data_IF_533913775440
#
_entry.id   IF_533913775440
#
_cell.length_a   1.000
_cell.length_b   1.000
_cell.length_c   1.000
_cell.angle_alpha   90.00
_cell.angle_beta   90.00
_cell.angle_gamma   90.00
#
_symmetry.space_group_name_H-M   'P 1'
#
loop_
_entity.id
_entity.type
_entity.pdbx_description
1 polymer ?
#
# COMPACT_ATOMS: atom_id res chain seq x y z
N UNK A 1 -30.01 12.15 -22.99
CA UNK A 1 -29.09 12.37 -22.13
C UNK A 1 -28.25 11.15 -21.80
N UNK A 2 -27.31 10.98 -22.09
CA UNK A 2 -25.58 10.24 -22.24
C UNK A 2 -25.51 10.11 -20.18
N UNK A 3 -25.36 8.69 -19.93
CA UNK A 3 -24.46 8.05 -19.03
C UNK A 3 -23.61 9.33 -18.55
N UNK A 4 -22.86 9.60 -19.61
CA UNK A 4 -21.85 10.38 -19.28
C UNK A 4 -21.91 11.65 -18.59
N UNK A 5 -23.41 12.24 -19.24
CA UNK A 5 -24.02 13.57 -18.89
C UNK A 5 -23.95 14.03 -17.22
N UNK A 6 -24.33 12.88 -17.35
CA UNK A 6 -25.28 12.64 -15.77
C UNK A 6 -24.15 12.52 -14.69
N UNK A 7 -23.12 11.30 -15.19
CA UNK A 7 -21.96 11.42 -14.26
C UNK A 7 -21.61 13.14 -13.85
N UNK A 8 -21.15 13.34 -15.14
CA UNK A 8 -20.65 15.19 -14.88
C UNK A 8 -21.41 16.02 -14.13
N UNK A 9 -22.83 15.75 -13.92
CA UNK A 9 -23.67 16.93 -13.29
C UNK A 9 -23.51 16.21 -11.89
N UNK A 10 -23.10 14.93 -11.37
CA UNK A 10 -22.65 14.16 -9.62
C UNK A 10 -22.04 14.66 -9.84
N UNK A 11 -20.52 14.41 -10.14
CA UNK A 11 -19.25 15.38 -9.77
C UNK A 11 -19.25 16.61 -9.57
N UNK A 12 -19.87 17.46 -10.47
CA UNK A 12 -19.88 19.07 -10.52
C UNK A 12 -20.75 19.29 -9.09
N UNK A 13 -22.08 18.60 -8.30
CA UNK A 13 -23.17 18.89 -7.30
C UNK A 13 -21.61 18.48 -6.12
N UNK A 14 -20.87 17.10 -6.45
CA UNK A 14 -19.56 16.35 -5.37
C UNK A 14 -19.25 17.82 -5.18
N UNK A 15 -18.43 18.43 -6.18
CA UNK A 15 -17.62 19.02 -6.03
C UNK A 15 -17.96 20.70 -5.08
N UNK A 16 -19.09 20.81 -4.73
CA UNK A 16 -19.73 22.23 -4.38
C UNK A 16 -19.86 21.60 -2.97
N UNK A 17 -19.80 20.25 -2.42
CA UNK A 17 -20.12 19.96 -0.81
C UNK A 17 -19.56 20.48 -0.11
N UNK A 18 -19.45 21.51 0.92
CA UNK A 18 -18.28 21.83 1.97
C UNK A 18 -18.34 20.79 3.19
N UNK A 19 -19.06 19.66 3.40
CA UNK A 19 -19.02 18.41 3.83
C UNK A 19 -18.30 17.40 3.69
N UNK A 20 -18.37 17.52 2.34
CA UNK A 20 -17.09 16.03 1.54
C UNK A 20 -15.85 17.07 1.53
N UNK A 21 -15.53 18.05 1.43
CA UNK A 21 -14.26 18.82 1.60
C UNK A 21 -13.73 18.88 3.12
N UNK A 22 -14.65 18.80 4.57
CA UNK A 22 -13.76 18.58 4.97
C UNK A 22 -13.96 17.59 5.51
N UNK A 23 -14.56 16.25 4.91
CA UNK A 23 -13.64 15.18 4.92
C UNK A 23 -12.65 14.95 4.32
N UNK A 24 -12.44 15.57 3.42
CA UNK A 24 -11.00 15.12 2.76
C UNK A 24 -9.96 16.13 3.24
N UNK A 25 -10.43 17.10 3.59
CA UNK A 25 -9.26 17.45 4.35
C UNK A 25 -8.46 16.89 5.45
N UNK A 26 -9.71 16.63 6.68
CA UNK A 26 -9.67 15.30 7.50
C UNK A 26 -8.57 14.32 7.00
N UNK A 27 -8.92 13.64 5.87
CA UNK A 27 -7.82 12.73 5.04
C UNK A 27 -6.58 12.86 4.71
N UNK A 28 -6.33 14.43 4.23
CA UNK A 28 -5.37 15.27 4.17
C UNK A 28 -4.22 14.85 5.25
N UNK A 29 -4.46 15.67 6.50
CA UNK A 29 -4.09 16.12 7.89
C UNK A 29 -3.81 15.10 8.42
N UNK A 30 -4.42 13.62 8.39
CA UNK A 30 -4.30 12.36 8.92
C UNK A 30 -5.53 12.23 10.12
N UNK A 31 -6.33 12.93 10.57
CA UNK A 31 -7.13 12.88 11.30
C UNK A 31 -8.06 11.96 11.51
N UNK A 32 -8.35 11.85 9.93
CA UNK A 32 -9.88 10.89 9.54
C UNK A 32 -10.07 9.68 10.17
N UNK A 33 -11.40 8.92 10.60
CA UNK A 33 -11.93 7.97 10.92
C UNK A 33 -12.38 7.75 10.06
N UNK A 34 -13.25 5.61 10.39
CA UNK A 34 -13.88 5.57 9.48
C UNK A 34 -15.54 6.03 9.51
N UNK A 35 -15.99 7.22 10.56
CA UNK A 35 -16.99 7.73 10.78
C UNK A 35 -16.85 8.75 9.79
N UNK A 36 -15.87 9.11 9.04
CA UNK A 36 -15.57 10.38 8.17
C UNK A 36 -16.09 9.56 6.55
N UNK A 37 -15.38 7.78 6.42
CA UNK A 37 -15.64 7.52 4.87
C UNK A 37 -16.94 6.90 4.87
N UNK A 38 -17.08 7.06 5.98
CA UNK A 38 -19.21 6.71 6.40
C UNK A 38 -19.84 7.54 5.95
N UNK A 39 -19.58 8.58 6.28
CA UNK A 39 -20.51 10.22 5.60
C UNK A 39 -20.00 10.27 4.21
N UNK A 40 -18.91 10.34 3.62
CA UNK A 40 -18.16 10.48 2.72
C UNK A 40 -18.97 9.83 1.13
N UNK A 41 -19.71 8.19 1.83
CA UNK A 41 -20.26 7.41 1.04
C UNK A 41 -21.56 7.60 1.46
N UNK A 42 -22.32 8.33 2.85
CA UNK A 42 -23.57 8.64 2.73
C UNK A 42 -23.89 9.76 1.66
N UNK A 43 -23.22 11.11 1.78
CA UNK A 43 -23.29 12.10 1.20
C UNK A 43 -23.24 11.97 -0.83
N UNK A 44 -22.38 11.08 -0.85
CA UNK A 44 -22.06 10.70 -2.32
C UNK A 44 -23.03 10.42 -2.99
N UNK A 45 -23.79 9.01 -1.98
CA UNK A 45 -25.15 8.14 -2.60
C UNK A 45 -25.91 9.24 -2.38
N UNK A 46 -26.16 9.75 -1.49
CA UNK A 46 -27.36 11.04 -2.11
C UNK A 46 -27.41 12.11 -2.79
N UNK A 47 -26.59 12.76 -3.04
CA UNK A 47 -26.26 13.14 -4.36
C UNK A 47 -26.11 12.35 -5.62
N UNK A 48 -25.47 11.51 -6.02
CA UNK A 48 -25.97 10.43 -6.91
C UNK A 48 -27.76 10.11 -7.27
N UNK A 49 -28.27 9.46 -5.93
CA UNK A 49 -29.22 9.43 -6.21
C UNK A 49 -30.28 10.62 -6.62
N UNK A 50 -29.94 11.77 -5.82
CA UNK A 50 -31.01 12.84 -6.11
C UNK A 50 -31.28 12.98 -7.73
N UNK A 51 -29.59 13.29 -8.36
CA UNK A 51 -29.06 13.61 -9.94
C UNK A 51 -30.05 12.55 -10.35
N UNK A 52 -29.54 10.96 -10.13
CA UNK A 52 -30.56 9.96 -10.72
C UNK A 52 -31.94 10.21 -10.90
N UNK A 53 -32.19 10.35 -9.36
CA UNK A 53 -34.15 10.88 -9.87
C UNK A 53 -34.38 11.77 -10.62
N UNK A 54 -33.99 12.84 -10.62
CA UNK A 54 -34.22 14.14 -11.58
C UNK A 54 -34.03 14.10 -13.04
N UNK A 55 -33.65 13.00 -13.04
CA UNK A 55 -32.83 13.05 -14.84
C UNK A 55 -32.86 11.17 -15.74
N UNK A 56 -33.42 10.45 -14.52
CA UNK A 56 -33.63 8.64 -14.55
C UNK A 56 -34.59 8.75 -16.13
N UNK A 57 -35.40 9.76 -16.50
CA UNK A 57 -36.66 9.51 -17.38
C UNK A 57 -35.98 10.41 -19.02
N UNK A 58 -35.02 10.82 -18.60
CA UNK A 58 -34.20 11.43 -20.22
C UNK A 58 -32.80 10.61 -20.27
N UNK A 59 -32.64 9.62 -19.62
CA UNK A 59 -31.73 9.08 -19.86
C UNK A 59 -31.37 8.12 -21.24
N UNK A 60 -30.22 7.75 -22.08
CA UNK A 60 -30.35 7.32 -22.99
C UNK A 60 -29.56 6.06 -22.81
N UNK A 61 -30.33 4.46 -22.17
CA UNK A 61 -30.08 3.13 -22.01
C UNK A 61 -29.75 3.82 -19.93
N UNK A 62 -31.23 3.23 -19.32
CA UNK A 62 -30.75 3.60 -18.33
C UNK A 62 -30.11 2.42 -17.37
N UNK A 63 -30.42 1.65 -17.92
CA UNK A 63 -29.39 -0.23 -17.28
C UNK A 63 -27.77 0.55 -17.34
N UNK A 64 -27.57 1.06 -18.37
CA UNK A 64 -26.37 0.98 -18.68
C UNK A 64 -25.80 2.16 -17.61
N UNK A 65 -26.25 3.33 -17.56
CA UNK A 65 -25.72 4.64 -17.04
C UNK A 65 -25.88 3.74 -15.41
N UNK A 66 -26.85 3.33 -15.21
CA UNK A 66 -26.73 3.07 -13.71
C UNK A 66 -25.78 1.61 -13.23
N UNK A 67 -25.50 1.35 -14.24
CA UNK A 67 -24.06 0.45 -13.75
C UNK A 67 -23.02 1.09 -13.67
N UNK A 68 -22.48 1.99 -14.47
CA UNK A 68 -21.44 2.81 -14.93
C UNK A 68 -20.93 3.96 -13.61
N UNK A 69 -22.36 4.53 -13.66
CA UNK A 69 -21.94 5.45 -12.97
C UNK A 69 -21.80 5.00 -10.92
N UNK A 70 -22.87 3.87 -10.56
CA UNK A 70 -22.42 2.98 -9.39
C UNK A 70 -21.44 2.44 -9.19
N UNK A 71 -20.47 1.65 -10.42
CA UNK A 71 -19.49 1.28 -10.47
C UNK A 71 -18.23 1.89 -10.06
N UNK A 72 -18.81 3.38 -10.45
CA UNK A 72 -17.46 4.58 -10.33
C UNK A 72 -17.49 5.17 -8.88
N UNK A 73 -19.14 5.32 -8.40
CA UNK A 73 -18.84 5.23 -7.22
C UNK A 73 -18.57 4.54 -6.12
N UNK A 74 -18.56 3.21 -6.27
CA UNK A 74 -17.48 1.94 -5.94
C UNK A 74 -16.17 1.95 -5.78
N UNK A 75 -15.49 2.80 -6.87
CA UNK A 75 -14.10 3.14 -7.03
C UNK A 75 -13.41 4.01 -5.88
N UNK A 76 -14.56 4.55 -6.05
CA UNK A 76 -14.58 6.13 -5.22
C UNK A 76 -14.33 5.66 -3.66
N UNK A 77 -15.45 5.31 -3.60
CA UNK A 77 -15.76 4.87 -2.20
C UNK A 77 -14.74 4.13 -1.19
N UNK A 78 -14.43 2.89 -2.01
CA UNK A 78 -13.06 2.31 -1.90
C UNK A 78 -11.95 3.11 -1.64
N UNK A 79 -11.28 4.55 -2.54
CA UNK A 79 -10.41 5.29 -2.66
C UNK A 79 -10.12 5.81 -1.17
N UNK A 80 -11.36 6.27 -0.29
CA UNK A 80 -11.77 7.32 0.63
C UNK A 80 -11.94 6.30 1.50
N UNK A 81 -11.82 4.78 1.95
CA UNK A 81 -12.38 4.31 2.68
C UNK A 81 -10.32 3.95 2.82
N UNK A 82 -9.91 3.33 2.25
CA UNK A 82 -8.79 2.69 1.73
C UNK A 82 -7.48 3.90 2.24
N UNK A 83 -7.80 5.47 2.17
CA UNK A 83 -7.32 6.21 2.63
C UNK A 83 -7.55 6.15 4.65
N UNK A 84 -8.64 6.39 4.92
CA UNK A 84 -8.55 6.01 5.76
C UNK A 84 -8.27 4.89 7.17
N UNK A 85 -8.57 3.86 6.38
CA UNK A 85 -7.80 2.58 6.67
C UNK A 85 -6.48 2.65 7.04
N UNK A 86 -5.57 3.46 5.93
CA UNK A 86 -3.99 3.29 6.24
C UNK A 86 -3.62 4.79 7.30
N UNK A 87 -4.72 5.41 7.76
CA UNK A 87 -4.53 6.58 8.28
C UNK A 87 -4.45 5.89 9.83
N UNK A 88 -5.79 4.99 9.88
CA UNK A 88 -6.05 3.67 11.44
C UNK A 88 -4.58 2.79 11.71
N UNK A 89 -4.61 2.21 10.60
CA UNK A 89 -3.51 1.13 10.69
C UNK A 89 -1.83 1.58 10.77
N UNK A 90 -1.98 2.28 10.10
CA UNK A 90 -0.64 3.77 10.54
C UNK A 90 -0.19 3.98 12.03
N UNK A 91 -1.26 4.38 12.50
CA UNK A 91 -1.37 4.95 14.38
C UNK A 91 -1.75 3.28 15.32
N UNK A 92 -1.73 2.78 14.63
CA UNK A 92 -2.12 0.86 15.33
C UNK A 92 -1.20 0.47 15.07
N UNK A 93 0.37 0.96 14.26
CA UNK A 93 1.18 -0.08 13.42
C UNK A 93 0.92 -1.20 12.43
N UNK A 94 -0.41 -1.26 12.16
CA UNK A 94 -0.80 -2.54 11.31
C UNK A 94 -0.05 -1.78 9.99
N UNK A 95 0.17 -3.01 9.40
CA UNK A 95 0.86 -2.69 7.44
C UNK A 95 -0.28 -3.66 6.88
N UNK A 96 -1.52 -3.76 6.92
CA UNK A 96 -2.47 -4.85 6.33
C UNK A 96 -3.01 -4.02 5.08
N UNK A 97 -2.61 -3.95 4.11
CA UNK A 97 -3.22 -3.48 2.73
C UNK A 97 -4.65 -3.45 2.76
N UNK A 98 -5.69 -2.42 2.89
CA UNK A 98 -6.82 -2.72 2.63
C UNK A 98 -7.35 -3.15 1.52
N UNK A 99 -8.19 -4.27 1.64
CA UNK A 99 -8.99 -5.00 0.62
C UNK A 99 -9.94 -4.40 0.30
N UNK A 100 -10.27 -4.63 -1.64
CA UNK A 100 -11.41 -4.28 -2.08
C UNK A 100 -12.54 -5.06 -2.49
N UNK A 101 -13.89 -4.63 -1.78
CA UNK A 101 -14.88 -5.77 -2.38
C UNK A 101 -14.66 -5.91 -3.75
N UNK A 102 -15.28 -7.30 -4.25
CA UNK A 102 -15.72 -7.32 -5.67
C UNK A 102 -17.19 -6.37 -5.88
N UNK A 103 -16.70 -5.00 -6.93
CA UNK A 103 -18.27 -4.75 -7.68
C UNK A 103 -19.80 -5.68 -7.58
N UNK A 104 -20.31 -6.03 -6.92
CA UNK A 104 -21.70 -6.77 -7.12
C UNK A 104 -22.66 -6.22 -8.73
N UNK A 105 -22.02 -6.94 -9.80
CA UNK A 105 -22.00 -6.55 -11.20
C UNK A 105 -24.13 -7.01 -11.49
N UNK A 106 -24.33 -8.30 -10.82
CA UNK A 106 -25.41 -9.03 -11.07
C UNK A 106 -26.64 -8.01 -10.21
N UNK A 107 -25.97 -7.28 -9.39
CA UNK A 107 -27.10 -6.61 -8.48
C UNK A 107 -27.25 -5.53 -9.01
N UNK A 108 -26.47 -4.64 -9.88
CA UNK A 108 -26.48 -3.47 -10.50
C UNK A 108 -27.28 -3.56 -11.66
N UNK A 109 -26.76 -4.61 -12.53
CA UNK A 109 -27.68 -5.16 -13.56
C UNK A 109 -29.14 -5.09 -13.52
N UNK A 110 -29.67 -6.26 -12.45
CA UNK A 110 -30.98 -6.29 -11.85
C UNK A 110 -31.61 -5.04 -11.20
N UNK A 111 -30.97 -3.72 -11.04
CA UNK A 111 -31.53 -2.76 -10.30
C UNK A 111 -31.96 -1.48 -11.53
N UNK A 112 -30.71 -2.15 -12.56
CA UNK A 112 -30.38 -1.06 -13.10
C UNK A 112 -31.46 -1.15 -14.94
N UNK A 113 -31.70 -2.73 -14.70
CA UNK A 113 -33.08 -3.55 -15.69
C UNK A 113 -34.53 -2.83 -15.66
N UNK A 114 -34.66 -2.77 -13.97
CA UNK A 114 -35.88 -2.33 -13.43
C UNK A 114 -36.20 -1.17 -13.76
N UNK A 115 -35.53 -0.25 -13.91
CA UNK A 115 -35.47 1.44 -14.13
C UNK A 115 -35.76 1.39 -15.57
N UNK A 116 -35.84 0.60 -16.72
CA UNK A 116 -36.07 0.48 -18.08
C UNK A 116 -37.39 -0.07 -17.87
N UNK A 117 -38.47 -0.43 -17.02
CA UNK A 117 -39.75 -0.79 -17.09
C UNK A 117 -40.32 0.54 -17.75
N UNK A 118 -41.18 -0.17 -18.75
CA UNK A 118 -42.20 0.94 -19.00
C UNK A 118 -43.50 0.47 -18.88
N UNK A 119 -43.90 -0.60 -18.33
CA UNK A 119 -45.30 -0.88 -17.72
C UNK A 119 -45.51 0.01 -16.49
N UNK A 120 -44.82 0.70 -15.66
CA UNK A 120 -44.67 1.25 -14.10
C UNK A 120 -44.95 2.60 -14.50
N UNK A 121 -46.13 3.70 -13.86
CA UNK A 121 -45.70 4.81 -13.86
C UNK A 121 -44.39 5.67 -13.94
N UNK A 122 -43.91 6.46 -14.45
CA UNK A 122 -42.87 7.42 -14.39
C UNK A 122 -42.22 7.81 -13.16
N UNK A 123 -43.30 8.20 -12.28
CA UNK A 123 -43.23 8.61 -10.93
C UNK A 123 -42.48 7.45 -9.81
N UNK A 124 -43.27 5.89 -10.07
CA UNK A 124 -42.27 5.04 -9.63
C UNK A 124 -40.68 5.19 -10.02
N UNK A 125 -40.58 4.96 -11.28
CA UNK A 125 -39.63 5.12 -12.08
C UNK A 125 -38.39 5.94 -11.66
N UNK A 126 -38.66 7.06 -11.13
CA UNK A 126 -37.89 8.27 -10.81
C UNK A 126 -38.11 7.84 -8.76
N UNK A 127 -38.76 7.28 -8.69
CA UNK A 127 -38.58 7.07 -7.16
C UNK A 127 -37.84 5.42 -7.31
N UNK A 128 -37.84 4.78 -8.17
CA UNK A 128 -37.09 3.44 -7.74
C UNK A 128 -35.37 3.72 -7.58
N UNK A 129 -35.36 5.01 -9.13
CA UNK A 129 -33.97 5.01 -9.32
C UNK A 129 -33.07 6.13 -8.01
N UNK A 130 -33.94 6.76 -7.17
CA UNK A 130 -34.11 7.29 -5.99
C UNK A 130 -33.27 6.58 -4.55
N UNK A 131 -34.31 5.60 -4.37
CA UNK A 131 -33.83 5.19 -3.50
C UNK A 131 -32.86 3.44 -3.38
N UNK A 132 -33.07 2.54 -4.79
CA UNK A 132 -32.20 1.70 -5.16
C UNK A 132 -30.57 2.45 -4.85
N UNK A 133 -30.44 3.96 -5.55
CA UNK A 133 -29.29 4.00 -5.59
C UNK A 133 -28.30 4.47 -4.82
N UNK A 134 -29.39 5.19 -3.56
CA UNK A 134 -28.77 5.46 -2.43
C UNK A 134 -28.33 4.24 -1.54
N UNK A 135 -29.10 3.46 -1.64
CA UNK A 135 -28.78 1.99 -0.95
C UNK A 135 -28.13 1.25 -1.43
N UNK A 136 -27.48 1.14 -2.89
CA UNK A 136 -26.52 0.41 -3.18
C UNK A 136 -25.48 0.88 -3.73
N UNK A 137 -25.07 2.24 -3.48
CA UNK A 137 -23.52 3.23 -3.31
C UNK A 137 -23.55 3.22 -1.94
N UNK A 138 -24.37 3.33 -0.65
CA UNK A 138 -24.39 3.30 0.79
C UNK A 138 -23.96 1.63 0.89
N UNK A 139 -24.02 0.38 0.57
CA UNK A 139 -23.77 -0.65 0.81
C UNK A 139 -21.86 -0.82 -0.03
N UNK A 140 -21.82 -0.14 -0.76
CA UNK A 140 -19.85 -0.21 -1.39
C UNK A 140 -19.11 -0.05 -0.41
N UNK A 141 -19.69 0.97 1.26
CA UNK A 141 -18.95 0.89 2.35
C UNK A 141 -18.82 -0.36 2.83
N UNK A 142 -20.02 -0.47 3.03
CA UNK A 142 -20.42 -1.63 4.04
C UNK A 142 -19.96 -2.93 3.82
N UNK A 143 -19.55 -3.10 2.39
CA UNK A 143 -18.70 -3.82 1.87
C UNK A 143 -17.25 -3.81 1.81
N UNK A 144 -16.66 -2.95 2.18
CA UNK A 144 -15.70 -2.51 2.38
C UNK A 144 -15.35 -2.40 3.92
N UNK A 145 -16.19 -2.79 4.77
CA UNK A 145 -16.22 -2.83 6.30
C UNK A 145 -16.10 -4.61 6.38
N UNK A 146 -16.96 -5.26 5.74
CA UNK A 146 -17.42 -6.33 6.33
C UNK A 146 -16.40 -7.50 5.70
N UNK A 147 -15.48 -7.07 4.16
CA UNK A 147 -14.48 -7.57 3.73
C UNK A 147 -13.02 -7.57 4.73
N UNK A 148 -12.88 -6.00 5.04
CA UNK A 148 -11.51 -5.70 5.63
C UNK A 148 -11.89 -6.06 7.55
N UNK A 149 -12.85 -6.02 7.98
CA UNK A 149 -13.22 -6.37 9.10
C UNK A 149 -12.02 -8.16 9.44
N UNK A 150 -13.17 -8.75 8.46
CA UNK A 150 -13.16 -10.35 8.31
C UNK A 150 -11.88 -10.91 7.85
N UNK A 151 -11.35 -10.14 6.97
CA UNK A 151 -9.63 -10.62 6.76
C UNK A 151 -8.99 -9.74 7.70
N UNK A 152 -9.11 -9.01 8.63
CA UNK A 152 -7.94 -8.31 9.77
C UNK A 152 -8.29 -9.70 10.65
N UNK A 153 -9.37 -10.21 11.00
CA UNK A 153 -9.50 -10.94 12.02
C UNK A 153 -9.40 -12.27 11.76
N UNK A 154 -8.65 -12.85 10.43
CA UNK A 154 -8.62 -14.20 9.85
C UNK A 154 -6.64 -13.92 9.71
N UNK A 155 -6.73 -12.53 10.25
CA UNK A 155 -4.83 -12.17 10.13
C UNK A 155 -4.46 -12.00 11.63
N UNK A 156 -5.91 -12.35 12.23
CA UNK A 156 -5.25 -12.75 14.24
C UNK A 156 -4.99 -11.26 14.91
N UNK A 157 -5.91 -10.27 13.85
CA UNK A 157 -6.34 -8.87 14.94
C UNK A 157 -7.48 -9.33 15.46
N UNK A 158 -7.80 -8.69 16.37
CA UNK A 158 -8.87 -8.55 17.61
C UNK A 158 -9.82 -8.03 16.55
N UNK A 159 -10.83 -8.31 15.82
CA UNK A 159 -11.64 -6.93 15.07
C UNK A 159 -13.38 -7.28 15.53
N UNK A 160 -13.88 -5.82 15.45
CA UNK A 160 -15.69 -6.36 15.82
C UNK A 160 -16.07 -5.28 15.15
N UNK A 161 -16.81 -5.37 14.86
CA UNK A 161 -18.14 -4.87 14.03
C UNK A 161 -18.76 -4.45 14.36
N UNK A 162 -19.11 -3.19 14.29
CA UNK A 162 -19.91 -2.26 14.95
C UNK A 162 -21.42 -2.03 14.41
N UNK A 163 -22.63 -1.94 14.62
CA UNK A 163 -24.00 -1.78 13.93
C UNK A 163 -24.51 -0.30 14.93
N UNK A 164 -24.02 1.10 14.26
CA UNK A 164 -24.65 2.26 15.37
C UNK A 164 -26.02 2.75 14.67
N UNK A 165 -27.04 2.56 15.56
CA UNK A 165 -28.82 2.95 15.14
C UNK A 165 -28.73 4.14 15.28
N UNK A 166 -27.78 5.34 15.84
CA UNK A 166 -28.36 6.86 16.25
C UNK A 166 -29.14 7.35 15.53
N UNK A 167 -29.10 7.01 14.01
CA UNK A 167 -29.61 7.24 12.80
C UNK A 167 -31.14 6.97 12.84
N UNK A 168 -32.02 7.53 11.97
CA UNK A 168 -33.62 6.75 11.65
C UNK A 168 -32.82 5.03 11.34
N UNK A 169 -33.19 4.62 12.11
CA UNK A 169 -32.99 3.04 12.00
C UNK A 169 -34.55 2.00 11.63
N UNK A 170 -34.33 0.97 11.32
CA UNK A 170 -35.66 -0.03 11.49
C UNK A 170 -35.68 -0.98 12.42
N UNK A 171 -36.42 -1.56 13.01
CA UNK A 171 -36.97 -2.05 14.48
C UNK A 171 -35.76 -3.16 14.28
N UNK A 172 -35.17 -4.07 13.27
CA UNK A 172 -34.34 -5.09 13.33
C UNK A 172 -32.81 -4.41 13.36
N UNK A 173 -32.47 -3.24 12.66
CA UNK A 173 -31.41 -2.75 12.89
C UNK A 173 -31.02 -2.57 14.43
N UNK A 174 -32.05 -1.53 15.30
CA UNK A 174 -31.85 -1.21 16.03
C UNK A 174 -31.86 -2.46 17.59
N UNK A 175 -32.73 -3.52 17.05
CA UNK A 175 -32.57 -5.00 17.96
C UNK A 175 -31.01 -5.33 17.96
N UNK A 176 -30.73 -5.42 16.82
CA UNK A 176 -29.28 -6.25 16.13
C UNK A 176 -27.41 -5.10 16.78
N UNK A 177 -28.46 -3.77 17.04
CA UNK A 177 -27.43 -2.57 17.46
C UNK A 177 -25.95 -3.09 18.44
N UNK A 178 -24.86 -2.85 18.07
CA UNK A 178 -23.97 -3.16 18.84
C UNK A 178 -22.69 -3.44 18.33
N UNK A 179 -21.89 -3.89 19.42
CA UNK A 179 -20.67 -4.67 18.95
C UNK A 179 -20.03 -6.35 19.31
N UNK A 180 -19.73 -6.42 17.91
CA UNK A 180 -19.74 -8.31 17.65
C UNK A 180 -18.24 -8.41 17.27
N UNK A 181 -17.84 -9.29 17.75
CA UNK A 181 -16.65 -10.55 16.73
C UNK A 181 -16.85 -10.40 15.55
N UNK A 182 -15.77 -9.84 14.30
CA UNK A 182 -16.04 -9.74 13.11
C UNK A 182 -16.43 -11.30 12.47
N UNK A 183 -16.30 -12.06 12.80
CA UNK A 183 -16.30 -13.21 12.65
C UNK A 183 -17.74 -13.93 13.42
N UNK A 184 -18.23 -13.71 14.25
CA UNK A 184 -20.04 -13.57 15.45
C UNK A 184 -20.82 -12.74 14.88
N UNK A 185 -20.67 -11.62 13.89
CA UNK A 185 -21.75 -10.81 13.91
C UNK A 185 -23.43 -11.61 13.65
N UNK A 186 -24.21 -11.39 13.57
CA UNK A 186 -25.49 -12.14 13.53
C UNK A 186 -25.72 -12.36 12.35
N UNK A 187 -26.92 -12.92 12.08
CA UNK A 187 -27.28 -13.59 10.45
C UNK A 187 -28.12 -12.16 9.82
N UNK A 188 -27.65 -11.54 8.67
CA UNK A 188 -28.18 -10.17 7.89
C UNK A 188 -27.33 -8.90 8.33
N UNK A 189 -26.44 -9.16 9.24
CA UNK A 189 -25.70 -7.82 10.37
C UNK A 189 -25.06 -6.95 9.22
N UNK A 190 -24.64 -7.44 8.34
CA UNK A 190 -23.80 -6.71 7.02
C UNK A 190 -24.66 -6.50 5.71
N UNK A 191 -26.13 -6.86 6.12
CA UNK A 191 -27.18 -6.11 5.17
C UNK A 191 -27.23 -4.48 5.41
N UNK A 192 -27.68 -3.92 4.09
CA UNK A 192 -29.12 -2.73 4.68
C UNK A 192 -29.93 -2.96 4.30
N UNK A 193 -31.00 -2.57 4.95
CA UNK A 193 -32.24 -2.89 4.94
C UNK A 193 -32.80 -1.15 4.29
N UNK A 194 -33.70 -1.32 3.22
CA UNK A 194 -34.50 -0.07 2.57
C UNK A 194 -35.12 0.49 3.79
N UNK A 195 -34.76 2.12 3.35
CA UNK A 195 -34.91 3.01 4.44
C UNK A 195 -34.39 3.67 5.15
N UNK A 196 -33.33 2.24 6.13
CA UNK A 196 -32.29 2.17 7.04
C UNK A 196 -31.33 3.16 7.01
N UNK A 197 -31.26 3.78 7.88
CA UNK A 197 -29.90 5.35 8.67
C UNK A 197 -28.50 4.57 9.05
N UNK A 198 -28.92 3.67 9.35
CA UNK A 198 -28.01 2.53 10.51
C UNK A 198 -26.43 2.92 9.78
N UNK A 199 -25.32 3.07 10.30
CA UNK A 199 -23.87 2.68 9.99
C UNK A 199 -23.34 1.39 10.72
N UNK A 200 -22.73 0.83 9.72
CA UNK A 200 -21.92 -0.13 9.89
C UNK A 200 -20.54 0.11 9.73
N UNK A 201 -19.73 -0.25 11.19
CA UNK A 201 -18.22 0.18 10.97
C UNK A 201 -17.61 -0.96 11.49
N UNK A 202 -16.04 -1.02 11.87
CA UNK A 202 -15.65 -2.05 11.92
C UNK A 202 -14.16 -1.27 13.05
N UNK A 203 -14.05 -2.12 14.49
CA UNK A 203 -12.35 -1.57 14.78
C UNK A 203 -11.54 -2.69 14.74
N UNK A 204 -10.11 -2.61 14.63
CA UNK A 204 -9.07 -3.44 14.60
C UNK A 204 -7.79 -3.55 15.60
N UNK A 205 -7.75 -3.86 16.62
CA UNK A 205 -6.66 -3.89 17.37
C UNK A 205 -5.47 -5.18 17.51
N UNK A 206 -4.48 -4.89 17.27
CA UNK A 206 -3.30 -5.80 18.00
C UNK A 206 -3.73 -6.51 18.72
N UNK A 207 -4.00 -7.62 18.53
CA UNK A 207 -3.92 -8.92 19.63
C UNK A 207 -2.98 -9.01 20.36
N UNK A 208 -2.94 -8.98 21.51
CA UNK A 208 -1.51 -9.47 22.64
C UNK A 208 -0.74 -10.72 21.87
N UNK A 209 0.57 -10.12 22.01
CA UNK A 209 1.62 -11.20 21.68
C UNK A 209 1.09 -12.68 21.86
N UNK A 210 1.08 -13.49 20.97
CA UNK A 210 1.42 -14.95 21.87
C UNK A 210 3.11 -15.23 21.45
N UNK A 211 3.48 -14.81 22.81
CA UNK A 211 4.72 -15.14 22.83
C UNK A 211 5.05 -16.86 23.49
N UNK A 212 5.39 -17.60 22.22
CA UNK A 212 5.66 -19.51 22.05
C UNK A 212 6.89 -19.20 23.50
N UNK A 213 6.76 -19.23 24.52
CA UNK A 213 7.86 -19.83 25.45
C UNK A 213 7.96 -21.14 25.52
N UNK A 214 8.31 -22.26 25.66
CA UNK A 214 8.14 -24.08 25.89
C UNK A 214 6.91 -24.36 25.21
N UNK A 215 6.98 -25.77 25.92
CA UNK A 215 5.62 -26.78 25.66
C UNK A 215 4.48 -26.32 26.15
N UNK A 216 3.89 -25.10 26.81
CA UNK A 216 2.96 -24.83 27.28
C UNK A 216 2.34 -23.40 26.20
N UNK A 217 1.08 -24.06 25.80
CA UNK A 217 0.18 -22.44 25.22
C UNK A 217 -0.38 -21.45 26.30
N UNK A 218 0.42 -20.50 26.59
CA UNK A 218 -0.11 -19.50 27.75
C UNK A 218 0.14 -18.03 26.87
N UNK A 219 -1.68 -17.40 27.60
CA UNK A 219 -1.51 -16.68 26.40
C UNK A 219 -1.14 -15.16 27.29
N UNK A 220 -0.64 -14.39 27.14
CA UNK A 220 -0.26 -12.73 27.99
C UNK A 220 -0.98 -12.00 26.89
N UNK A 221 -1.85 -10.82 28.06
CA UNK A 221 -2.94 -10.29 27.44
C UNK A 221 -1.78 -8.66 27.69
N UNK A 222 -1.39 -8.60 26.27
CA UNK A 222 -0.20 -6.94 26.92
C UNK A 222 -1.81 -6.12 27.06
N UNK A 223 -1.49 -5.26 28.16
CA UNK A 223 -2.57 -4.42 28.46
C UNK A 223 -3.07 -3.23 27.48
N UNK A 224 -4.65 -2.98 27.21
CA UNK A 224 -4.96 -2.36 26.63
C UNK A 224 -4.37 -1.18 25.89
N UNK A 225 -3.22 -0.67 26.60
CA UNK A 225 -3.21 0.89 27.07
C UNK A 225 -1.97 1.35 25.93
N UNK A 226 -0.73 0.81 25.89
CA UNK A 226 0.08 1.30 25.21
C UNK A 226 0.17 2.24 24.30
N UNK A 227 -0.59 3.20 24.19
CA UNK A 227 -0.77 4.02 23.65
C UNK A 227 -2.02 4.88 22.51
N UNK A 228 -3.15 4.80 23.13
CA UNK A 228 -4.66 4.64 23.19
C UNK A 228 -4.68 5.97 24.81
N UNK A 229 -4.29 7.13 24.77
CA UNK A 229 -5.01 7.43 25.95
C UNK A 229 -6.61 7.70 25.71
N UNK A 230 -7.55 7.73 26.90
CA UNK A 230 -9.09 7.85 26.90
C UNK A 230 -9.85 9.11 25.83
N UNK A 231 -10.17 9.12 24.71
CA UNK A 231 -10.69 10.15 23.96
C UNK A 231 -11.26 10.58 25.27
N UNK A 232 -10.81 12.64 25.34
CA UNK A 232 -11.24 13.42 25.96
C UNK A 232 -12.01 14.39 24.54
N UNK A 233 -13.44 14.47 24.40
CA UNK A 233 -14.09 15.22 23.50
C UNK A 233 -13.91 16.75 23.80
N UNK A 234 -13.47 17.22 23.03
CA UNK A 234 -13.03 18.65 23.12
C UNK A 234 -14.03 19.18 22.74
N UNK A 235 -14.09 20.55 23.86
CA UNK A 235 -15.51 21.48 23.49
C UNK A 235 -15.57 22.34 22.11
N UNK A 236 -16.68 23.04 21.41
CA UNK A 236 -16.65 23.48 20.75
C UNK A 236 -15.67 24.74 20.00
N UNK A 237 -15.79 25.04 21.30
CA UNK A 237 -14.90 26.55 22.03
C UNK A 237 -13.25 26.20 21.63
N UNK A 238 -12.89 25.21 22.36
CA UNK A 238 -11.27 24.40 22.16
C UNK A 238 -11.00 24.53 20.64
N UNK A 239 -11.65 23.71 19.29
CA UNK A 239 -11.83 24.13 18.57
C UNK A 239 -11.12 25.46 17.66
N UNK A 240 -11.67 26.21 18.08
CA UNK A 240 -11.65 27.92 17.49
C UNK A 240 -10.34 28.03 17.36
N UNK A 241 -9.86 27.43 18.24
CA UNK A 241 -8.06 28.18 18.71
C UNK A 241 -7.23 27.71 18.28
N UNK A 242 -6.95 26.48 17.70
CA UNK A 242 -5.89 25.87 16.99
C UNK A 242 -5.65 26.68 15.52
N UNK A 243 -6.45 27.05 15.15
CA UNK A 243 -6.38 27.82 13.86
C UNK A 243 -5.53 29.00 13.57
N UNK A 244 -4.57 28.84 13.72
CA UNK A 244 -3.58 29.94 13.39
C UNK A 244 -2.35 29.53 13.07
N UNK A 245 -1.95 29.17 11.88
CA UNK A 245 -0.75 28.77 11.22
C UNK A 245 -1.01 28.61 9.92
N UNK A 246 -0.56 29.80 9.01
CA UNK A 246 -0.57 29.81 7.61
C UNK A 246 0.56 28.77 6.95
N UNK A 247 0.10 27.79 6.00
CA UNK A 247 0.55 26.87 5.47
C UNK A 247 0.13 26.64 3.89
N UNK A 248 1.02 26.56 3.03
CA UNK A 248 1.05 27.03 0.94
C UNK A 248 0.28 25.96 0.83
N UNK A 249 -0.79 26.91 0.20
CA UNK A 249 -1.63 25.69 -1.01
C UNK A 249 -0.91 25.00 -1.90
N UNK A 250 -0.88 23.96 -1.85
CA UNK A 250 -0.43 23.16 -2.86
C UNK A 250 -1.43 22.93 -4.02
N UNK A 251 -1.23 23.48 -5.42
CA UNK A 251 -2.38 23.77 -6.65
C UNK A 251 -2.76 22.34 -7.09
N UNK A 252 -3.66 22.77 -7.74
CA UNK A 252 -4.48 21.24 -8.67
C UNK A 252 -3.81 20.53 -8.86
N UNK A 253 -2.39 20.85 -9.84
CA UNK A 253 -1.27 20.07 -10.29
C UNK A 253 -0.33 19.71 -9.86
N UNK A 254 -0.58 20.11 -8.41
CA UNK A 254 0.42 19.01 -6.90
C UNK A 254 -0.84 18.44 -6.83
N UNK A 255 -1.84 18.07 -6.72
CA UNK A 255 -3.12 17.01 -5.97
C UNK A 255 -3.08 16.09 -7.10
N UNK A 256 -2.98 16.66 -8.56
CA UNK A 256 -3.14 15.78 -9.41
C UNK A 256 -1.72 14.78 -9.80
N UNK A 257 -0.51 15.69 -9.02
CA UNK A 257 0.30 14.71 -9.03
C UNK A 257 0.64 13.93 -8.03
N UNK A 258 -0.02 14.00 -7.06
CA UNK A 258 -0.46 12.90 -5.84
C UNK A 258 -1.63 11.53 -6.18
N UNK A 259 -2.29 12.14 -7.21
CA UNK A 259 -3.49 10.94 -7.93
C UNK A 259 -2.39 10.23 -8.99
N UNK A 260 -1.07 10.49 -9.53
CA UNK A 260 -0.69 9.80 -10.20
C UNK A 260 0.35 9.14 -9.53
N UNK A 261 0.39 8.53 -8.29
CA UNK A 261 1.73 7.51 -7.43
C UNK A 261 0.59 6.31 -8.03
N UNK A 262 -0.69 6.01 -8.39
CA UNK A 262 -1.67 4.54 -7.85
C UNK A 262 -1.26 4.34 -9.54
N UNK A 263 -1.12 4.86 -10.52
CA UNK A 263 -0.92 4.67 -11.79
C UNK A 263 -0.01 5.05 -12.97
N UNK A 264 1.15 3.68 -12.83
CA UNK A 264 2.27 3.96 -14.07
C UNK A 264 2.57 5.45 -14.46
N UNK A 265 3.62 5.94 -13.90
CA UNK A 265 4.56 7.07 -14.52
C UNK A 265 4.86 6.92 -15.43
N UNK A 266 4.94 7.94 -16.71
CA UNK A 266 5.38 7.82 -17.54
C UNK A 266 6.72 8.02 -17.77
N UNK A 267 7.62 7.24 -18.04
CA UNK A 267 9.03 7.32 -17.75
C UNK A 267 9.73 8.54 -18.73
N UNK A 268 9.98 9.36 -17.49
CA UNK A 268 10.25 10.89 -18.11
C UNK A 268 12.18 10.37 -17.86
N UNK A 269 13.02 10.65 -18.64
CA UNK A 269 14.70 10.57 -18.92
C UNK A 269 15.09 12.08 -18.86
N UNK A 270 16.08 12.08 -18.22
CA UNK A 270 16.77 13.80 -18.40
C UNK A 270 17.99 13.72 -19.45
N UNK A 271 17.24 13.32 -20.54
CA UNK A 271 18.05 13.27 -21.91
C UNK A 271 19.31 14.49 -22.14
N UNK A 272 18.63 15.66 -21.13
CA UNK A 272 19.70 16.92 -21.38
C UNK A 272 20.92 16.61 -20.57
N UNK A 273 20.84 15.93 -19.45
CA UNK A 273 22.04 15.57 -19.04
C UNK A 273 22.81 14.55 -18.66
N UNK A 274 23.21 13.57 -19.80
CA UNK A 274 23.51 11.92 -19.60
C UNK A 274 24.89 12.12 -18.51
N UNK A 275 24.62 10.85 -17.78
CA UNK A 275 25.48 10.56 -16.68
C UNK A 275 26.46 9.28 -17.81
N UNK A 276 28.01 9.26 -18.05
CA UNK A 276 28.87 8.46 -19.01
C UNK A 276 29.47 7.81 -17.59
N UNK A 277 29.38 6.35 -17.29
CA UNK A 277 30.27 5.53 -16.61
C UNK A 277 31.43 4.70 -17.52
N UNK A 278 32.91 3.98 -17.44
CA UNK A 278 33.17 3.77 -17.94
C UNK A 278 33.25 2.23 -16.99
N UNK A 279 32.99 1.21 -17.57
CA UNK A 279 33.13 -0.57 -17.01
C UNK A 279 34.01 -1.19 -18.04
N UNK A 280 33.48 -1.64 -19.03
CA UNK A 280 34.53 -2.43 -20.05
C UNK A 280 33.83 -1.65 -21.57
N UNK A 281 33.73 -0.58 -21.32
CA UNK A 281 33.11 0.87 -22.72
C UNK A 281 32.15 1.24 -21.89
N UNK A 282 32.31 2.43 -22.66
CA UNK A 282 31.21 3.99 -22.23
C UNK A 282 29.70 3.48 -22.34
N UNK A 283 29.37 3.33 -20.83
CA UNK A 283 27.45 3.24 -20.79
C UNK A 283 26.98 4.96 -20.59
N UNK A 284 26.56 5.31 -21.44
CA UNK A 284 25.40 6.18 -21.28
C UNK A 284 24.32 6.23 -20.23
N UNK A 285 23.86 6.86 -19.33
CA UNK A 285 23.27 6.52 -18.43
C UNK A 285 22.44 7.90 -18.40
N UNK A 286 21.00 7.76 -18.10
CA UNK A 286 19.75 8.88 -18.32
C UNK A 286 19.07 8.98 -16.84
N UNK A 287 18.94 10.09 -16.36
CA UNK A 287 18.17 10.23 -14.70
C UNK A 287 16.60 9.42 -15.39
N UNK A 288 16.01 8.94 -14.46
CA UNK A 288 14.62 9.09 -14.24
C UNK A 288 13.70 9.69 -13.46
N UNK A 289 13.64 10.98 -13.87
CA UNK A 289 13.31 12.16 -13.19
C UNK A 289 12.27 12.00 -12.32
N UNK A 290 11.44 10.64 -12.70
CA UNK A 290 9.71 10.54 -11.86
C UNK A 290 10.16 9.27 -11.01
N UNK A 291 11.20 9.18 -10.61
CA UNK A 291 11.74 8.14 -9.97
C UNK A 291 12.24 8.74 -8.32
N UNK A 292 11.17 7.99 -7.46
CA UNK A 292 11.65 8.38 -5.66
C UNK A 292 13.20 8.18 -5.38
N UNK A 293 13.91 6.93 -6.09
CA UNK A 293 15.24 6.91 -5.79
C UNK A 293 16.19 8.02 -6.86
N UNK A 294 17.49 8.03 -7.09
CA UNK A 294 18.23 8.09 -7.59
C UNK A 294 18.84 7.57 -8.87
N UNK A 295 17.69 7.20 -9.53
CA UNK A 295 17.77 6.20 -10.50
C UNK A 295 18.20 6.75 -11.71
N UNK A 296 19.08 5.56 -13.07
CA UNK A 296 18.97 5.99 -14.13
C UNK A 296 19.37 4.81 -15.04
N UNK A 297 19.01 4.77 -16.09
CA UNK A 297 18.68 3.42 -17.07
C UNK A 297 19.85 3.60 -17.76
N UNK A 298 19.94 2.74 -18.83
CA UNK A 298 21.26 2.90 -19.76
C UNK A 298 20.65 3.06 -20.74
N UNK A 299 21.03 3.82 -21.83
CA UNK A 299 20.64 3.62 -23.02
C UNK A 299 20.32 2.81 -24.23
N UNK A 300 21.23 1.51 -23.73
CA UNK A 300 20.27 0.20 -24.46
C UNK A 300 19.30 -0.71 -23.61
N UNK A 301 19.44 -0.36 -21.99
CA UNK A 301 18.28 -0.78 -21.15
C UNK A 301 16.93 0.26 -21.53
N UNK A 302 16.96 1.04 -22.14
CA UNK A 302 15.48 2.50 -22.32
C UNK A 302 15.13 1.29 -23.81
N UNK A 303 15.86 0.98 -24.67
CA UNK A 303 15.26 0.19 -25.60
C UNK A 303 14.75 -0.95 -25.42
N UNK A 304 14.47 -1.35 -24.32
CA UNK A 304 13.43 -2.66 -23.63
C UNK A 304 12.66 -2.47 -22.50
N UNK A 305 12.75 -1.46 -21.45
CA UNK A 305 12.58 -0.79 -20.46
C UNK A 305 11.07 -0.54 -20.59
N UNK A 306 10.28 -1.29 -19.65
CA UNK A 306 8.43 -0.82 -19.42
C UNK A 306 8.47 -0.26 -18.18
N UNK A 307 7.55 0.86 -18.46
CA UNK A 307 6.99 2.19 -17.64
C UNK A 307 7.05 1.40 -16.13
N UNK A 308 6.07 0.18 -16.40
CA UNK A 308 6.08 -0.19 -14.92
C UNK A 308 7.11 -1.19 -14.34
N UNK A 309 7.94 -2.23 -15.31
CA UNK A 309 8.82 -2.53 -15.04
C UNK A 309 9.71 -1.48 -13.92
N UNK A 310 10.35 -0.87 -15.03
CA UNK A 310 11.09 0.85 -13.69
C UNK A 310 10.37 1.35 -12.86
N UNK A 311 9.04 1.41 -12.77
CA UNK A 311 8.34 1.56 -11.29
C UNK A 311 8.34 0.25 -10.46
N UNK A 312 8.23 -1.04 -10.56
CA UNK A 312 8.62 -1.93 -9.88
C UNK A 312 9.64 -1.76 -9.41
N UNK A 313 11.06 -1.27 -9.91
CA UNK A 313 12.59 -1.50 -9.38
C UNK A 313 12.64 -0.40 -8.18
N UNK A 314 12.20 0.62 -8.59
CA UNK A 314 12.19 1.88 -8.02
C UNK A 314 11.22 1.82 -6.81
N UNK A 315 10.31 1.01 -6.37
CA UNK A 315 9.31 0.57 -5.49
C UNK A 315 10.08 -0.69 -4.54
N UNK A 316 11.01 -1.78 -5.01
CA UNK A 316 11.20 -2.70 -4.67
C UNK A 316 12.77 -1.91 -3.96
N UNK A 317 13.46 -1.23 -4.58
CA UNK A 317 14.32 -0.31 -3.40
C UNK A 317 13.64 0.12 -2.23
N UNK A 318 12.30 1.64 -2.24
CA UNK A 318 11.49 2.00 -1.19
C UNK A 318 11.47 0.77 -0.19
N UNK A 319 10.97 -0.66 -0.64
CA UNK A 319 10.58 -1.27 0.04
C UNK A 319 11.71 -2.20 0.70
N UNK A 320 12.71 -2.64 0.16
CA UNK A 320 13.69 -2.78 0.59
C UNK A 320 14.56 -2.13 2.18
N UNK A 321 15.19 -0.70 1.47
CA UNK A 321 15.29 0.60 2.55
C UNK A 321 14.44 0.64 3.45
N UNK A 322 12.92 -0.11 3.72
CA UNK A 322 11.76 0.38 4.86
C UNK A 322 12.34 -0.89 5.48
N UNK A 323 12.49 -2.26 5.14
CA UNK A 323 12.27 -3.47 5.67
C UNK A 323 13.85 -3.42 6.22
N UNK A 324 15.35 -2.79 5.94
CA UNK A 324 16.53 -2.46 6.75
C UNK A 324 16.25 -1.71 7.29
N UNK A 325 14.83 -1.07 7.68
CA UNK A 325 15.01 0.47 8.75
C UNK A 325 15.75 1.62 8.47
N UNK A 326 16.35 1.83 7.35
CA UNK A 326 16.97 2.93 6.80
C UNK A 326 16.46 4.48 6.77
N UNK A 327 16.75 4.86 7.72
CA UNK A 327 15.87 6.39 7.85
C UNK A 327 17.13 7.42 6.82
N UNK A 328 18.34 6.80 7.15
CA UNK A 328 18.94 8.28 6.80
C UNK A 328 18.95 8.00 5.35
N UNK A 329 18.88 8.67 4.64
CA UNK A 329 18.44 9.41 3.46
C UNK A 329 19.96 9.81 2.36
N UNK A 330 20.82 10.41 2.76
CA UNK A 330 22.28 11.22 2.96
C UNK A 330 22.95 9.42 2.43
N UNK A 331 24.04 9.92 0.94
CA UNK A 331 24.93 8.69 0.82
C UNK A 331 24.21 7.48 0.38
N UNK A 332 22.83 7.55 0.06
CA UNK A 332 22.31 5.92 -0.49
C UNK A 332 22.64 6.05 -2.02
N UNK A 333 22.87 4.68 -2.62
CA UNK A 333 23.54 4.80 -3.43
C UNK A 333 22.70 5.43 -4.70
N UNK A 334 23.59 5.85 -5.36
CA UNK A 334 22.95 5.53 -7.34
C UNK A 334 22.55 4.39 -7.36
N UNK A 335 21.32 4.42 -8.18
CA UNK A 335 20.86 2.92 -9.09
C UNK A 335 21.11 3.31 -10.57
N UNK A 336 21.60 2.10 -10.87
CA UNK A 336 22.13 2.15 -12.34
C UNK A 336 21.25 0.51 -12.78
N UNK A 337 20.21 0.76 -13.72
CA UNK A 337 19.32 -0.42 -14.05
C UNK A 337 19.88 -0.33 -15.37
N UNK A 338 21.18 -1.36 -15.76
CA UNK A 338 21.01 -2.17 -17.11
C UNK A 338 20.63 -2.90 -17.61
N UNK A 339 21.35 -3.22 -19.05
CA UNK A 339 20.88 -5.06 -19.84
C UNK A 339 21.76 -5.72 -19.38
N UNK A 340 21.65 -7.20 -19.02
CA UNK A 340 22.56 -8.09 -18.30
C UNK A 340 23.74 -8.36 -19.53
N UNK A 341 24.19 -7.65 -20.89
CA UNK A 341 25.02 -7.65 -21.68
C UNK A 341 26.16 -6.35 -20.68
N UNK A 342 25.86 -5.64 -20.72
CA UNK A 342 26.54 -4.91 -19.78
C UNK A 342 27.08 -4.76 -18.36
N UNK A 343 26.08 -5.40 -17.48
CA UNK A 343 25.96 -5.99 -16.22
C UNK A 343 27.19 -7.15 -16.27
N UNK A 344 26.87 -7.82 -17.53
CA UNK A 344 28.00 -9.05 -17.65
C UNK A 344 27.96 -10.07 -16.31
N UNK A 345 26.72 -10.24 -15.89
CA UNK A 345 26.94 -10.85 -15.01
C UNK A 345 25.25 -11.19 -14.57
N UNK A 346 24.82 -12.67 -14.61
CA UNK A 346 23.76 -12.81 -14.48
C UNK A 346 22.76 -12.68 -13.23
N UNK A 347 23.30 -12.10 -11.92
CA UNK A 347 23.07 -11.49 -10.78
C UNK A 347 21.40 -10.61 -10.98
N UNK A 348 21.11 -10.54 -10.56
CA UNK A 348 19.77 -9.23 -10.31
C UNK A 348 20.37 -8.13 -9.95
N UNK A 349 21.26 -7.65 -8.71
CA UNK A 349 21.69 -6.36 -8.25
C UNK A 349 23.27 -7.02 -7.91
N UNK A 350 23.60 -6.12 -7.79
CA UNK A 350 25.72 -5.64 -7.14
C UNK A 350 25.64 -4.34 -6.80
N UNK A 351 26.14 -4.27 -5.74
CA UNK A 351 26.41 -3.07 -4.99
C UNK A 351 27.93 -2.65 -5.37
N UNK A 352 28.08 -1.67 -5.80
CA UNK A 352 30.10 -1.15 -5.77
C UNK A 352 30.01 -0.20 -4.19
N UNK A 353 31.26 -0.46 -3.93
CA UNK A 353 31.24 0.01 -2.06
C UNK A 353 32.19 1.39 -2.63
N UNK A 354 33.33 0.90 -3.65
CA UNK A 354 33.60 2.01 -3.91
C UNK A 354 33.24 3.72 -5.19
N UNK A 355 32.40 3.15 -5.43
CA UNK A 355 31.49 4.30 -6.37
C UNK A 355 30.42 4.79 -5.61
N UNK A 356 29.67 3.44 -4.81
CA UNK A 356 28.47 3.84 -4.11
C UNK A 356 26.98 4.05 -5.38
N UNK A 357 27.81 2.79 -5.81
CA UNK A 357 26.34 2.15 -7.25
C UNK A 357 25.96 1.45 -6.56
N UNK A 358 24.61 0.83 -7.08
CA UNK A 358 24.11 -0.38 -6.94
C UNK A 358 23.19 -0.64 -8.23
N UNK A 359 24.01 -1.66 -9.30
CA UNK A 359 23.87 -2.22 -10.37
C UNK A 359 22.73 -2.90 -10.46
N UNK A 360 21.58 -3.03 -11.36
CA UNK A 360 20.13 -3.63 -11.39
C UNK A 360 20.27 -3.94 -12.89
N UNK A 361 19.89 -5.50 -13.05
CA UNK A 361 19.71 -5.86 -14.57
C UNK A 361 18.58 -6.41 -14.63
N UNK A 362 18.04 -4.72 -15.81
CA UNK A 362 17.03 -5.07 -16.00
C UNK A 362 15.98 -6.12 -16.50
N UNK A 363 16.42 -6.75 -16.95
CA UNK A 363 15.63 -8.92 -17.84
C UNK A 363 15.03 -9.26 -16.24
N UNK A 364 15.92 -9.25 -15.28
CA UNK A 364 15.61 -9.79 -14.36
C UNK A 364 15.68 -9.30 -12.90
N UNK A 365 15.30 -7.96 -13.05
CA UNK A 365 15.15 -7.05 -11.94
C UNK A 365 14.01 -7.25 -10.93
N UNK A 366 12.66 -7.54 -11.48
CA UNK A 366 11.49 -7.72 -11.15
C UNK A 366 11.07 -9.42 -11.04
N UNK A 367 10.47 -9.86 -10.42
CA UNK A 367 10.49 -11.30 -9.77
C UNK A 367 9.53 -12.01 -8.98
N UNK A 368 9.33 -12.72 -9.58
CA UNK A 368 7.80 -13.26 -8.22
C UNK A 368 8.65 -15.52 -8.17
N UNK A 369 7.87 -15.82 -7.30
CA UNK A 369 7.96 -17.51 -7.20
C UNK A 369 7.65 -18.15 -8.44
N UNK A 370 6.93 -18.19 -9.33
CA UNK A 370 6.27 -18.12 -10.90
C UNK A 370 7.26 -17.95 -11.35
N UNK A 371 8.36 -16.77 -11.32
CA UNK A 371 9.13 -17.12 -12.54
C UNK A 371 10.98 -16.35 -11.51
N UNK A 372 11.09 -17.40 -11.11
CA UNK A 372 12.21 -17.09 -10.38
C UNK A 372 13.63 -17.20 -11.44
N UNK A 373 14.45 -15.99 -11.95
CA UNK A 373 15.24 -16.40 -12.83
C UNK A 373 16.46 -17.25 -12.42
N UNK A 374 17.55 -17.67 -13.69
CA UNK A 374 17.53 -18.97 -13.76
C UNK A 374 18.99 -19.13 -12.76
N UNK A 375 19.05 -19.81 -11.83
CA UNK A 375 20.34 -19.73 -10.63
C UNK A 375 20.19 -18.63 -9.61
N UNK A 376 19.16 -18.65 -9.16
CA UNK A 376 18.73 -17.34 -8.03
C UNK A 376 18.51 -18.87 -6.81
N UNK A 377 17.85 -20.06 -7.31
CA UNK A 377 17.51 -20.78 -6.24
C UNK A 377 18.56 -21.37 -5.00
N UNK A 378 19.70 -20.83 -5.26
CA UNK A 378 20.74 -21.00 -4.56
C UNK A 378 21.10 -20.02 -3.22
N UNK A 379 19.96 -19.00 -3.37
CA UNK A 379 20.17 -17.79 -2.29
C UNK A 379 18.75 -18.01 -1.07
N UNK A 380 18.97 -17.03 0.00
CA UNK A 380 18.42 -17.09 0.83
C UNK A 380 16.93 -16.49 -0.03
N UNK A 381 15.66 -16.67 0.72
CA UNK A 381 14.22 -16.13 0.26
C UNK A 381 14.51 -15.89 -1.15
N UNK A 382 14.79 -16.37 -2.37
CA UNK A 382 15.31 -16.38 -3.66
C UNK A 382 13.78 -15.97 -4.24
N UNK A 383 12.67 -16.56 -3.67
CA UNK A 383 11.50 -16.77 -4.25
C UNK A 383 10.96 -15.08 -4.51
N UNK A 384 11.34 -14.08 -3.87
CA UNK A 384 11.23 -13.05 -3.70
C UNK A 384 12.10 -11.98 -4.41
N UNK A 385 11.62 -11.53 -5.20
CA UNK A 385 12.80 -10.33 -5.95
C UNK A 385 13.38 -9.13 -4.88
N UNK A 386 12.90 -9.12 -3.90
CA UNK A 386 13.19 -7.67 -2.72
C UNK A 386 14.37 -8.87 -2.01
N UNK A 387 14.71 -9.76 -2.37
CA UNK A 387 15.94 -10.45 -1.39
C UNK A 387 17.42 -9.89 -1.89
N UNK A 388 17.25 -9.97 -3.59
CA UNK A 388 18.20 -9.22 -3.82
C UNK A 388 18.84 -7.80 -3.79
N UNK A 389 17.58 -6.71 -3.34
CA UNK A 389 17.84 -5.67 -3.12
C UNK A 389 18.00 -5.39 -1.87
N UNK A 390 17.52 -5.94 -0.52
CA UNK A 390 17.98 -6.36 0.41
C UNK A 390 19.55 -6.77 0.62
N UNK A 391 19.76 -7.83 0.04
CA UNK A 391 21.24 -7.95 -0.03
C UNK A 391 22.38 -7.14 -0.55
N UNK A 392 21.91 -6.49 -1.47
CA UNK A 392 23.04 -5.59 -1.91
C UNK A 392 22.98 -4.32 -0.83
N UNK A 393 21.75 -3.72 -0.32
CA UNK A 393 21.68 -2.81 0.74
C UNK A 393 21.99 -3.23 2.19
N UNK A 394 22.15 -4.25 1.82
CA UNK A 394 23.22 -4.26 3.91
C UNK A 394 24.65 -4.23 3.07
N UNK A 395 25.32 -4.80 1.97
CA UNK A 395 26.51 -4.97 1.78
C UNK A 395 26.85 -3.20 1.17
N UNK A 396 25.32 -2.17 1.14
CA UNK A 396 25.77 -0.87 1.60
C UNK A 396 26.15 -0.08 2.78
N UNK A 397 25.13 -1.02 3.62
CA UNK A 397 25.47 -0.53 5.68
C UNK A 397 26.56 -0.93 5.73
N UNK A 398 27.47 -1.83 5.16
CA UNK A 398 28.66 -2.63 5.74
C UNK A 398 29.53 -1.53 5.38
N UNK A 399 29.61 -0.55 3.98
CA UNK A 399 30.15 0.61 3.41
C UNK A 399 30.21 1.64 4.72
N UNK A 400 29.21 1.94 4.77
CA UNK A 400 28.60 2.99 5.86
C UNK A 400 29.11 2.86 7.19
N UNK A 401 29.00 1.87 7.52
CA UNK A 401 29.58 1.38 8.71
C UNK A 401 31.45 1.66 8.72
N UNK A 402 32.06 1.34 7.84
CA UNK A 402 33.31 1.56 7.17
C UNK A 402 33.78 2.57 7.16
N UNK A 403 32.74 3.13 6.40
CA UNK A 403 32.71 4.79 6.13
C UNK A 403 33.41 5.67 7.15
N UNK A 404 32.07 5.36 8.48
CA UNK A 404 31.95 6.26 9.36
C UNK A 404 33.55 6.02 10.16
N UNK A 405 34.14 5.09 10.19
CA UNK A 405 35.43 4.91 10.72
C UNK A 405 36.73 4.98 10.07
N UNK A 406 36.50 4.67 8.73
CA UNK A 406 37.94 5.01 7.81
C UNK A 406 38.29 5.76 6.79
N UNK A 407 36.85 6.32 6.88
CA UNK A 407 36.84 7.12 5.49
C UNK A 407 36.00 6.19 4.38
N UNK A 408 36.17 7.25 2.74
CA UNK A 408 35.51 6.09 1.48
C UNK A 408 36.10 5.26 1.38
N UNK A 409 35.22 4.30 0.93
CA UNK A 409 36.16 3.12 0.21
C UNK A 409 36.28 3.40 -1.02
N UNK A 410 38.17 3.06 -1.04
CA UNK A 410 38.42 3.53 -2.53
C UNK A 410 39.59 2.25 -2.95
N UNK A 411 40.05 2.05 -4.13
CA UNK A 411 41.05 1.26 -4.34
C UNK A 411 42.29 0.34 -4.11
N UNK A 412 42.67 2.09 -3.12
CA UNK A 412 43.95 1.57 -2.57
C UNK A 412 43.50 0.86 -1.15
N UNK A 413 42.07 0.93 -0.20
CA UNK A 413 41.82 0.73 0.76
C UNK A 413 41.20 -0.78 0.59
N UNK A 414 40.50 -0.84 -0.58
CA UNK A 414 39.74 -1.87 -0.78
C UNK A 414 39.44 -3.34 0.20
N UNK A 415 41.21 -3.64 0.19
CA UNK A 415 41.46 -5.26 0.72
C UNK A 415 41.02 -4.87 2.13
N UNK A 416 41.51 -3.37 2.73
CA UNK A 416 41.46 -3.61 3.95
C UNK A 416 39.59 -3.42 4.54
N UNK A 417 39.09 -2.54 3.21
CA UNK A 417 37.41 -2.76 3.41
C UNK A 417 36.88 -4.38 3.92
N UNK A 418 37.36 -5.39 2.82
CA UNK A 418 37.03 -6.67 2.58
C UNK A 418 37.39 -7.34 3.68
N UNK A 419 38.51 -7.09 4.04
CA UNK A 419 39.16 -7.74 5.70
C UNK A 419 38.25 -7.47 6.84
N UNK A 420 38.22 -5.81 7.29
CA UNK A 420 36.88 -5.41 7.87
C UNK A 420 35.70 -5.95 8.07
N UNK A 421 35.13 -6.13 7.16
CA UNK A 421 33.53 -6.97 6.77
C UNK A 421 33.89 -7.84 7.48
N UNK A 422 34.46 -8.50 6.88
CA UNK A 422 34.79 -9.94 7.04
C UNK A 422 35.02 -10.40 8.28
N UNK A 423 35.65 -9.31 9.28
CA UNK A 423 36.20 -10.00 10.80
C UNK A 423 34.92 -9.94 11.55
N UNK A 424 34.56 -8.53 10.67
CA UNK A 424 33.09 -8.22 12.06
C UNK A 424 31.42 -9.71 11.52
N UNK A 425 31.75 -9.92 10.33
CA UNK A 425 30.68 -11.13 9.69
C UNK A 425 31.32 -12.40 11.14
N UNK A 426 32.49 -12.85 10.54
CA UNK A 426 32.84 -13.52 11.20
C UNK A 426 32.78 -13.69 12.62
N UNK A 427 32.68 -12.80 13.37
CA UNK A 427 32.79 -12.52 15.20
C UNK A 427 30.96 -13.01 15.22
N UNK A 428 30.18 -12.57 14.15
CA UNK A 428 28.57 -12.58 14.50
C UNK A 428 28.32 -13.86 14.13
N UNK A 429 28.92 -14.49 13.13
CA UNK A 429 28.31 -15.72 12.85
C UNK A 429 28.92 -17.06 13.64
N UNK A 430 30.04 -16.87 14.16
CA UNK A 430 30.65 -17.74 15.37
C UNK A 430 30.25 -17.51 16.76
N UNK A 431 29.67 -16.62 16.64
CA UNK A 431 28.52 -16.40 18.02
C UNK A 431 26.83 -17.35 17.77
N UNK A 432 26.60 -16.77 16.15
CA UNK A 432 25.23 -17.55 16.23
C UNK A 432 25.26 -19.03 16.00
N UNK A 433 26.65 -19.75 15.29
CA UNK A 433 27.10 -21.12 15.21
C UNK A 433 27.53 -21.69 16.57
N UNK A 434 27.93 -21.36 17.90
CA UNK A 434 27.95 -21.23 19.43
C UNK A 434 26.20 -21.20 19.89
N UNK A 435 25.18 -20.54 19.39
CA UNK A 435 24.06 -20.29 20.22
C UNK A 435 22.98 -21.70 19.32
N UNK A 436 24.00 -22.73 18.47
CA UNK A 436 23.45 -23.80 18.10
C UNK A 436 22.60 -23.51 16.33
N UNK A 437 23.04 -22.04 15.95
CA UNK A 437 22.14 -21.43 14.56
C UNK A 437 23.58 -22.42 13.69
N UNK A 438 22.51 -23.14 12.91
CA UNK A 438 22.74 -24.54 11.85
C UNK A 438 23.18 -23.47 10.21
N UNK A 439 24.34 -23.29 9.76
CA UNK A 439 24.21 -22.97 8.28
C UNK A 439 24.07 -23.46 6.94
N UNK A 440 24.11 -24.57 7.51
CA UNK A 440 23.92 -25.67 6.50
C UNK A 440 22.28 -25.51 5.85
N UNK A 441 21.06 -24.84 6.75
CA UNK A 441 19.75 -24.69 6.61
C UNK A 441 19.79 -23.06 5.88
N UNK A 442 20.47 -22.43 5.67
CA UNK A 442 20.32 -21.15 5.47
C UNK A 442 20.31 -20.76 3.70
N UNK A 443 21.35 -20.92 3.17
CA UNK A 443 21.19 -21.37 1.48
C UNK A 443 22.37 -22.21 1.20
N UNK A 444 22.33 -22.93 -0.18
CA UNK A 444 23.54 -23.19 -0.69
C UNK A 444 24.66 -22.37 -1.40
N UNK A 445 24.23 -20.97 -1.81
CA UNK A 445 25.36 -19.75 -1.79
C UNK A 445 25.87 -19.38 -0.50
N UNK A 446 25.40 -19.15 0.60
CA UNK A 446 25.87 -18.83 2.05
C UNK A 446 26.84 -19.89 2.68
N UNK A 447 26.46 -21.55 2.46
CA UNK A 447 27.54 -22.52 2.76
C UNK A 447 28.44 -22.06 2.15
N UNK A 448 28.39 -22.46 0.52
CA UNK A 448 30.03 -21.99 0.40
C UNK A 448 30.68 -20.57 0.01
N UNK A 449 30.02 -19.85 0.64
CA UNK A 449 30.64 -18.61 1.02
C UNK A 449 31.54 -18.91 2.14
N UNK A 450 30.94 -19.71 2.89
CA UNK A 450 31.44 -19.98 4.48
C UNK A 450 32.45 -20.62 4.33
N UNK A 451 33.17 -21.48 3.23
CA UNK A 451 33.63 -22.90 3.16
C UNK A 451 35.01 -21.52 2.53
N UNK A 452 34.30 -20.88 1.87
CA UNK A 452 35.62 -19.47 0.98
C UNK A 452 36.42 -18.86 1.77
N UNK A 453 35.81 -18.61 3.41
CA UNK A 453 36.21 -17.56 4.11
C UNK A 453 35.71 -16.28 3.84
N UNK A 454 34.35 -16.45 2.84
CA UNK A 454 33.67 -14.85 3.03
C UNK A 454 32.22 -14.85 3.61
N UNK A 455 33.23 -14.73 5.45
CA UNK A 455 31.95 -14.73 6.08
C UNK A 455 31.12 -13.53 6.04
N UNK A 456 31.28 -12.47 5.28
CA UNK A 456 30.11 -11.35 4.99
C UNK A 456 29.55 -11.86 3.79
N UNK A 457 29.61 -12.47 3.42
CA UNK A 457 28.48 -12.86 2.11
C UNK A 457 27.83 -14.04 2.85
N UNK A 458 27.63 -15.04 4.04
CA UNK A 458 27.31 -15.27 4.85
C UNK A 458 25.89 -15.00 5.53
N UNK A 459 26.78 -13.82 6.36
CA UNK A 459 26.20 -12.91 7.10
C UNK A 459 25.26 -11.96 6.67
N UNK A 460 25.29 -11.72 5.29
CA UNK A 460 24.35 -10.75 4.41
C UNK A 460 23.23 -12.08 4.38
N UNK A 461 23.38 -13.23 3.66
CA UNK A 461 21.97 -14.58 3.90
C UNK A 461 21.51 -14.48 4.73
N UNK A 462 22.11 -14.51 5.61
CA UNK A 462 21.24 -14.73 7.52
C UNK A 462 20.77 -13.55 7.42
N UNK A 463 21.48 -11.98 7.48
CA UNK A 463 20.60 -10.82 7.64
C UNK A 463 19.37 -10.63 6.69
N UNK A 464 19.64 -11.35 5.48
CA UNK A 464 18.72 -11.44 4.06
C UNK A 464 17.63 -12.00 4.49
N UNK A 465 17.73 -13.45 5.43
CA UNK A 465 16.51 -14.00 5.65
C UNK A 465 15.97 -13.47 7.05
N UNK A 466 16.39 -13.56 7.98
CA UNK A 466 15.85 -12.56 9.09
C UNK A 466 14.98 -10.95 8.89
N UNK A 467 15.65 -10.71 7.87
CA UNK A 467 14.46 -9.46 7.54
C UNK A 467 13.47 -9.72 6.25
N UNK A 468 13.65 -10.91 5.92
CA UNK A 468 12.68 -11.43 5.00
C UNK A 468 11.80 -12.31 5.61
N UNK A 469 11.75 -13.08 6.69
CA UNK A 469 11.12 -14.42 7.42
C UNK A 469 10.66 -13.38 8.67
N UNK A 470 11.15 -12.22 9.70
CA UNK A 470 10.20 -11.50 10.42
C UNK A 470 10.95 -12.11 11.44
#
# INVERSE_FOLDING_TARGET
MTGEELAALIEAEIGESEQLQRILDRIQDGSATFTDSELYAAITAEITAKQMRRNVLSLDGREAAFVDITRQRHSDTFTVFSAVQRILDARSGIRIKPQKPPFEEGRAHKIGHALEDKTVPESVIERRAESATENFCRSHHDDCMKVNAQFRDRAGLQSYAIRDCSAKCCDWCADVSGKYPANETPQGFWGRHDNCKCSILYESKRSGRQILRGTSKKWEVVAPDAGAGALHRLSGAEGEAVGAGAVHVISHEQAQALQANAQLRALRYDSANPVKTNRDGEITLHRVTTAHNLLYVSETAMKTAKPKQIHEIDMRILEALKMLRISEKENLPSVYVLNGIEMKTTAVAAYNAISNILHLNLPVAVYNKDNVPTGMDIFACFEDDRSSYIHELIHWQDAQKYQRRFGAVTDDNYSHYVSFINQEAKKKLDKLIENGYNIAELSDYAVDQFRKGKYYETYTEYRVEQVMKG
#
